data_IF_161771897616
#
_entry.id   IF_161771897616
#
_cell.length_a   1.000
_cell.length_b   1.000
_cell.length_c   1.000
_cell.angle_alpha   90.00
_cell.angle_beta   90.00
_cell.angle_gamma   90.00
#
_symmetry.space_group_name_H-M   'P 1'
#
loop_
_entity.id
_entity.type
_entity.pdbx_description
1 polymer ?
#
# COMPACT_ATOMS: atom_id res chain seq x y z
N UNK A 1 39.27 11.86 -7.73
CA UNK A 1 39.07 10.32 -7.59
C UNK A 1 39.99 9.62 -6.28
N UNK A 2 39.45 9.35 -5.45
CA UNK A 2 39.65 8.20 -4.58
C UNK A 2 39.05 7.75 -3.60
N UNK A 3 38.45 6.75 -3.32
CA UNK A 3 38.51 5.27 -3.17
C UNK A 3 38.22 5.54 -1.40
N UNK A 4 38.02 6.61 -0.83
CA UNK A 4 37.58 6.29 1.17
C UNK A 4 36.05 6.60 1.37
N UNK A 5 34.93 6.82 0.48
CA UNK A 5 33.60 7.00 1.26
C UNK A 5 32.59 5.45 0.99
N UNK A 6 33.54 4.91 0.53
CA UNK A 6 32.46 3.59 -0.37
C UNK A 6 32.59 2.12 1.27
N UNK A 7 33.52 2.56 2.00
CA UNK A 7 33.99 1.26 3.01
C UNK A 7 32.96 1.53 4.81
N UNK A 8 32.00 2.63 4.72
CA UNK A 8 31.30 3.18 5.83
C UNK A 8 29.91 2.42 5.58
N UNK A 9 29.32 2.89 4.22
CA UNK A 9 27.94 1.88 4.41
C UNK A 9 27.36 0.75 4.05
N UNK A 10 28.88 0.24 3.66
CA UNK A 10 28.39 -1.57 3.12
C UNK A 10 28.55 -2.48 4.37
N UNK A 11 28.99 -2.04 5.19
CA UNK A 11 28.85 -3.14 6.59
C UNK A 11 27.91 -2.89 7.89
N UNK A 12 26.67 -2.17 7.77
CA UNK A 12 25.44 -2.10 7.86
C UNK A 12 24.79 -2.84 7.53
N UNK A 13 24.97 -3.38 6.44
CA UNK A 13 23.49 -4.15 5.08
C UNK A 13 24.76 -5.34 5.00
N UNK A 14 24.93 -6.12 6.03
CA UNK A 14 25.43 -7.51 5.80
C UNK A 14 23.92 -8.50 5.86
N UNK A 15 23.69 -8.93 4.38
CA UNK A 15 22.22 -9.64 4.50
C UNK A 15 22.65 -10.99 5.52
N UNK A 16 23.02 -11.19 6.77
CA UNK A 16 23.04 -12.22 7.35
C UNK A 16 22.18 -12.70 7.92
N UNK A 17 21.60 -12.35 8.79
CA UNK A 17 20.74 -12.57 9.82
C UNK A 17 19.31 -12.13 9.92
N UNK A 18 18.71 -12.08 9.00
CA UNK A 18 17.41 -11.70 8.33
C UNK A 18 15.84 -12.45 8.05
N UNK A 19 16.83 -13.77 7.30
CA UNK A 19 16.49 -14.51 6.04
C UNK A 19 16.05 -15.72 7.25
N UNK A 20 15.70 -15.48 8.10
CA UNK A 20 14.27 -16.72 9.21
C UNK A 20 13.47 -15.97 9.04
N UNK A 21 12.94 -14.62 9.37
CA UNK A 21 11.76 -14.50 9.85
C UNK A 21 10.72 -13.69 8.87
N UNK A 22 11.54 -13.13 7.86
CA UNK A 22 10.66 -12.56 6.71
C UNK A 22 9.91 -12.83 5.67
N UNK A 23 9.86 -14.48 5.74
CA UNK A 23 8.70 -14.93 4.95
C UNK A 23 7.20 -15.22 5.42
N UNK A 24 6.80 -14.18 6.03
CA UNK A 24 5.37 -14.51 6.56
C UNK A 24 4.81 -13.26 6.74
N UNK A 25 6.33 -11.95 6.78
CA UNK A 25 5.28 -10.62 6.45
C UNK A 25 5.09 -10.06 5.36
N UNK A 26 3.26 -10.12 4.83
CA UNK A 26 2.47 -9.77 3.86
C UNK A 26 3.29 -8.43 2.72
N UNK A 27 3.65 -8.60 1.86
CA UNK A 27 3.88 -7.27 1.16
C UNK A 27 3.35 -7.03 -0.43
N UNK A 28 2.92 -5.88 -0.35
CA UNK A 28 2.18 -4.98 -1.49
C UNK A 28 3.21 -4.45 -2.37
N UNK A 29 2.87 -5.09 -3.81
CA UNK A 29 3.43 -4.63 -4.83
C UNK A 29 2.61 -3.36 -5.74
N UNK A 30 2.90 -2.28 -5.72
CA UNK A 30 1.83 -1.28 -5.80
C UNK A 30 2.25 0.04 -6.73
N UNK A 31 2.58 0.18 -7.54
CA UNK A 31 2.59 1.61 -8.53
C UNK A 31 1.30 2.87 -8.11
N UNK A 32 2.15 3.79 -8.10
CA UNK A 32 1.31 5.16 -7.93
C UNK A 32 2.42 6.05 -8.45
N UNK A 33 1.02 6.97 -9.00
CA UNK A 33 1.58 8.44 -10.21
C UNK A 33 0.58 9.19 -9.46
N UNK A 34 1.11 10.55 -9.41
CA UNK A 34 0.02 11.74 -9.24
C UNK A 34 0.10 12.60 -10.37
N UNK A 35 -0.67 13.02 -11.59
CA UNK A 35 -0.65 14.03 -12.19
C UNK A 35 -0.90 15.51 -11.97
N UNK A 36 -0.29 16.06 -11.69
CA UNK A 36 -0.40 17.65 -11.20
C UNK A 36 -1.26 18.38 -11.88
N UNK A 37 -1.00 18.10 -13.44
CA UNK A 37 -2.16 19.01 -14.27
C UNK A 37 -3.93 18.60 -14.54
N UNK A 38 -3.82 17.36 -14.59
CA UNK A 38 -4.75 16.61 -14.82
C UNK A 38 -5.67 17.04 -13.39
N UNK A 39 -4.77 16.70 -12.29
CA UNK A 39 -5.25 16.33 -10.84
C UNK A 39 -6.02 14.91 -11.03
N UNK A 40 -5.08 13.94 -11.16
CA UNK A 40 -5.49 12.40 -11.25
C UNK A 40 -4.63 11.70 -10.69
N UNK A 41 -4.78 10.98 -9.40
CA UNK A 41 -4.36 9.68 -8.46
C UNK A 41 -4.10 8.67 -9.06
N UNK A 42 -3.67 7.95 -9.73
CA UNK A 42 -3.56 6.42 -10.31
C UNK A 42 -2.77 5.61 -9.60
N UNK A 43 -3.59 4.43 -9.22
CA UNK A 43 -3.32 3.49 -8.05
C UNK A 43 -2.95 1.82 -9.22
N UNK A 44 -2.13 1.78 -9.49
CA UNK A 44 -1.67 0.12 -10.02
C UNK A 44 -1.28 -1.03 -8.91
N UNK A 45 -2.01 -1.92 -8.57
CA UNK A 45 -1.91 -3.31 -7.92
C UNK A 45 -1.54 -4.13 -8.92
N UNK A 46 -0.07 -4.60 -8.60
CA UNK A 46 0.10 -5.85 -9.12
C UNK A 46 0.24 -6.85 -8.42
N UNK A 47 0.61 -7.15 -7.23
CA UNK A 47 0.55 -8.65 -6.94
C UNK A 47 0.59 -7.86 -5.39
N UNK A 48 0.29 -9.12 -4.47
CA UNK A 48 0.60 -9.36 -2.44
C UNK A 48 1.64 -10.92 -2.62
N UNK A 49 2.44 -10.89 -1.88
CA UNK A 49 3.42 -11.40 -1.78
C UNK A 49 3.54 -11.89 -0.57
N UNK A 50 3.85 -13.22 0.13
CA UNK A 50 4.52 -13.57 1.24
C UNK A 50 2.69 -13.44 2.18
N UNK A 51 1.44 -14.09 1.14
CA UNK A 51 0.26 -14.04 2.25
C UNK A 51 -0.10 -15.24 2.94
N UNK A 52 -0.08 -15.19 4.42
CA UNK A 52 -0.09 -16.71 4.90
C UNK A 52 -1.25 -17.41 4.82
N UNK A 53 -0.82 -18.70 4.75
CA UNK A 53 -1.81 -19.86 4.11
C UNK A 53 -3.10 -19.39 5.25
N UNK A 54 -4.36 -19.42 4.10
CA UNK A 54 -5.58 -19.11 5.11
C UNK A 54 -6.18 -20.69 4.68
N UNK A 55 -6.64 -21.77 6.01
CA UNK A 55 -7.16 -22.84 6.15
C UNK A 55 -8.41 -22.79 5.51
N UNK A 56 -8.90 -22.62 4.51
CA UNK A 56 -10.46 -22.63 4.08
C UNK A 56 -11.01 -23.56 2.94
N UNK A 57 -11.58 -23.04 2.27
CA UNK A 57 -12.60 -24.09 1.08
C UNK A 57 -11.96 -24.11 0.27
N UNK A 58 -11.13 -25.07 -1.05
CA UNK A 58 -11.11 -24.81 -2.26
C UNK A 58 -11.07 -23.76 -2.93
N UNK A 59 -10.61 -22.63 -3.69
CA UNK A 59 -10.90 -21.98 -4.52
C UNK A 59 -11.09 -20.47 -3.10
N UNK A 60 -10.48 -20.26 -2.45
CA UNK A 60 -11.33 -18.35 -1.79
C UNK A 60 -10.45 -17.67 -2.78
N UNK A 61 -11.37 -16.89 -2.96
CA UNK A 61 -11.39 -15.83 -3.68
C UNK A 61 -10.75 -14.55 -2.52
N UNK A 62 -10.20 -14.03 -3.34
CA UNK A 62 -10.02 -12.07 -2.72
C UNK A 62 -9.72 -11.43 -3.86
N UNK A 63 -9.81 -10.17 -3.38
CA UNK A 63 -9.70 -8.74 -4.00
C UNK A 63 -9.02 -7.60 -3.26
N UNK A 64 -8.04 -6.86 -3.69
CA UNK A 64 -7.67 -6.00 -3.18
C UNK A 64 -8.81 -4.44 -3.37
N UNK A 65 -8.62 -3.49 -1.61
CA UNK A 65 -9.39 -2.24 -1.91
C UNK A 65 -7.83 -1.63 -1.80
N UNK A 66 -8.69 -0.59 -2.72
CA UNK A 66 -8.17 0.93 -2.68
C UNK A 66 -8.29 2.22 -2.36
N UNK A 67 -8.55 2.37 -1.00
CA UNK A 67 -9.20 3.60 -0.41
C UNK A 67 -8.63 4.81 0.01
N UNK A 68 -8.94 5.69 -0.87
CA UNK A 68 -8.25 7.44 -0.82
C UNK A 68 -9.19 8.09 0.22
N UNK A 69 -8.26 8.10 1.41
CA UNK A 69 -8.91 9.07 2.30
C UNK A 69 -8.80 10.73 2.45
N UNK A 70 -9.49 11.37 2.23
CA UNK A 70 -9.71 12.63 1.55
C UNK A 70 -9.44 13.68 3.15
N UNK A 71 -8.65 14.63 3.56
CA UNK A 71 -8.92 15.45 4.66
C UNK A 71 -8.13 14.96 5.97
N UNK A 72 -7.16 13.67 6.00
CA UNK A 72 -6.97 13.57 6.95
C UNK A 72 -5.96 14.74 8.06
N UNK A 73 -6.66 14.20 9.21
CA UNK A 73 -6.37 15.22 10.08
C UNK A 73 -4.84 15.34 10.54
N UNK A 74 -3.98 16.20 10.72
CA UNK A 74 -2.50 15.74 11.07
C UNK A 74 -2.06 14.88 11.58
N UNK A 75 -3.22 15.10 13.24
CA UNK A 75 -3.46 14.28 14.40
C UNK A 75 -3.43 12.92 14.23
N UNK A 76 -3.60 12.64 13.11
CA UNK A 76 -4.05 10.72 12.34
C UNK A 76 -2.86 10.25 12.10
N UNK A 77 -2.04 11.92 11.32
CA UNK A 77 -0.46 11.45 10.75
C UNK A 77 0.68 11.37 11.95
N UNK A 78 0.56 12.25 12.89
CA UNK A 78 1.67 12.32 13.77
C UNK A 78 1.95 11.17 14.53
N UNK A 79 0.40 10.51 14.94
CA UNK A 79 0.41 9.91 16.10
C UNK A 79 1.12 8.18 15.88
N UNK A 80 1.78 7.75 16.98
CA UNK A 80 2.38 6.56 16.54
C UNK A 80 1.41 5.16 17.03
N UNK A 81 0.55 5.61 17.92
CA UNK A 81 -0.72 4.82 17.29
C UNK A 81 -1.91 5.07 16.89
N UNK A 82 -1.92 5.99 15.64
CA UNK A 82 -2.73 6.46 14.73
C UNK A 82 -3.09 5.70 13.54
N UNK A 83 -1.86 4.34 13.73
CA UNK A 83 -1.42 3.86 12.68
C UNK A 83 -2.40 3.05 11.44
N UNK A 84 -3.97 2.99 12.36
CA UNK A 84 -4.89 2.27 11.60
C UNK A 84 -5.74 3.66 11.20
N UNK A 85 -6.09 4.12 9.72
CA UNK A 85 -7.32 4.83 9.94
C UNK A 85 -8.13 4.14 9.45
N UNK A 86 -8.92 4.34 11.03
CA UNK A 86 -10.89 3.74 11.08
C UNK A 86 -11.84 3.96 9.79
N UNK A 87 -11.33 3.19 8.58
CA UNK A 87 -12.54 3.80 7.39
C UNK A 87 -13.93 4.21 7.94
N UNK A 88 -14.63 3.16 9.14
CA UNK A 88 -16.15 3.47 9.71
C UNK A 88 -16.27 4.98 10.32
N UNK A 89 -15.26 5.45 10.54
CA UNK A 89 -15.71 6.82 11.43
C UNK A 89 -15.17 7.85 9.93
N UNK A 90 -15.01 7.21 8.47
CA UNK A 90 -14.76 8.45 7.70
C UNK A 90 -16.33 8.52 7.04
N UNK A 91 -16.91 9.67 6.79
CA UNK A 91 -18.39 9.71 5.85
C UNK A 91 -17.84 9.51 4.01
N UNK A 92 -18.88 8.53 3.80
CA UNK A 92 -18.71 8.20 2.32
C UNK A 92 -17.88 9.49 1.38
N UNK A 93 -18.59 10.65 1.48
CA UNK A 93 -18.15 11.67 0.54
C UNK A 93 -16.58 11.89 0.53
N UNK A 94 -16.39 11.85 2.34
CA UNK A 94 -14.68 11.98 2.77
C UNK A 94 -13.31 10.55 2.27
N UNK A 95 -13.87 10.01 1.19
CA UNK A 95 -12.94 8.93 0.69
C UNK A 95 -13.30 8.49 -0.91
N UNK A 96 -13.07 7.91 -1.50
CA UNK A 96 -12.70 7.27 -2.63
C UNK A 96 -11.92 5.80 -2.88
N UNK A 97 -13.39 5.16 -2.99
CA UNK A 97 -13.34 3.40 -2.45
C UNK A 97 -13.03 2.98 -4.43
N UNK A 98 -12.25 2.12 -4.18
CA UNK A 98 -11.78 1.28 -5.98
C UNK A 98 -11.96 -0.10 -5.31
N UNK A 99 -11.93 -0.75 -5.90
CA UNK A 99 -11.70 -2.31 -5.86
C UNK A 99 -11.07 -3.40 -7.15
N UNK A 100 -10.65 -4.07 -7.36
CA UNK A 100 -10.08 -5.31 -7.94
C UNK A 100 -11.17 -6.31 -8.36
N UNK A 101 -11.24 -7.18 -9.14
CA UNK A 101 -11.54 -8.00 -9.88
C UNK A 101 -11.12 -9.01 -8.46
N UNK A 102 -12.24 -10.22 -8.37
CA UNK A 102 -11.79 -10.91 -7.63
C UNK A 102 -11.27 -12.16 -8.16
N UNK A 103 -10.16 -12.61 -7.63
CA UNK A 103 -8.97 -13.36 -8.62
C UNK A 103 -9.04 -14.84 -6.87
N UNK A 104 -8.20 -15.75 -7.60
CA UNK A 104 -8.32 -17.02 -6.98
C UNK A 104 -6.92 -16.84 -5.66
N UNK A 105 -6.99 -16.40 -4.25
CA UNK A 105 -5.77 -16.51 -3.63
C UNK A 105 -5.25 -17.80 -3.86
N UNK A 106 -3.59 -17.05 -3.78
CA UNK A 106 -2.39 -17.97 -3.84
C UNK A 106 -1.49 -17.27 -2.85
N UNK A 107 -0.03 -17.94 -2.68
CA UNK A 107 1.03 -17.52 -1.51
C UNK A 107 1.20 -16.18 -2.29
N UNK A 108 1.30 -15.99 -3.84
CA UNK A 108 1.67 -14.59 -4.45
C UNK A 108 0.53 -14.33 -5.39
N UNK A 109 -0.36 -13.46 -4.80
CA UNK A 109 -1.82 -13.00 -5.61
C UNK A 109 -1.63 -12.19 -6.54
N UNK A 110 -1.73 -12.04 -7.93
CA UNK A 110 -1.49 -10.91 -9.08
C UNK A 110 -3.05 -10.45 -9.19
N UNK A 111 -3.03 -9.31 -9.28
CA UNK A 111 -3.99 -8.25 -9.91
C UNK A 111 -3.85 -8.09 -10.95
N UNK A 112 -2.66 -7.41 -11.21
CA UNK A 112 -2.26 -6.37 -12.79
C UNK A 112 -3.46 -5.33 -13.08
N UNK A 113 -4.16 -4.33 -12.12
CA UNK A 113 -5.17 -3.87 -12.42
C UNK A 113 -5.04 -2.43 -12.05
N UNK A 114 -5.32 -1.76 -12.84
CA UNK A 114 -5.05 0.15 -12.73
C UNK A 114 -6.20 0.77 -12.78
N UNK A 115 -6.22 1.80 -11.92
CA UNK A 115 -7.15 2.21 -11.54
C UNK A 115 -6.90 4.26 -11.78
N UNK A 116 -7.88 5.14 -11.59
CA UNK A 116 -7.57 6.30 -11.52
C UNK A 116 -8.76 7.13 -11.34
N UNK A 117 -8.31 8.05 -9.96
CA UNK A 117 -9.52 8.82 -9.66
C UNK A 117 -9.21 10.31 -9.34
N UNK A 118 -10.16 11.30 -9.63
CA UNK A 118 -9.67 12.64 -9.74
C UNK A 118 -9.91 13.40 -8.18
N UNK A 119 -8.40 13.43 -7.75
CA UNK A 119 -7.66 13.96 -6.69
C UNK A 119 -7.19 15.18 -6.70
N UNK A 120 -8.49 17.12 -6.52
CA UNK A 120 -7.68 18.06 -6.36
C UNK A 120 -6.46 18.26 -5.65
N UNK A 121 -5.76 18.85 -6.55
CA UNK A 121 -4.15 19.16 -5.86
C UNK A 121 -3.70 20.09 -4.44
N UNK A 122 -5.41 20.98 -4.07
CA UNK A 122 -5.56 20.88 -2.72
C UNK A 122 -5.37 20.13 -1.17
N UNK A 123 -5.65 18.52 -1.77
CA UNK A 123 -6.45 17.41 -1.34
C UNK A 123 -4.98 16.49 -0.58
N UNK A 124 -4.25 16.91 -2.30
CA UNK A 124 -3.25 15.68 -1.94
C UNK A 124 -2.40 15.92 -1.19
N UNK A 125 -1.74 16.78 -0.65
CA UNK A 125 -1.27 16.56 1.26
C UNK A 125 -1.92 16.12 2.14
N UNK A 126 -3.21 16.33 2.15
CA UNK A 126 -4.07 15.94 3.46
C UNK A 126 -4.90 14.26 3.13
N UNK A 127 -4.35 14.12 2.34
CA UNK A 127 -4.67 12.60 1.69
C UNK A 127 -4.25 11.30 2.40
N UNK A 128 -4.80 10.40 2.94
CA UNK A 128 -3.93 9.04 3.15
C UNK A 128 -4.31 7.81 2.35
N UNK A 129 -4.11 7.35 1.41
CA UNK A 129 -4.09 5.89 0.55
C UNK A 129 -3.98 4.23 1.75
N UNK A 130 -5.27 3.81 1.65
CA UNK A 130 -5.65 2.86 2.40
C UNK A 130 -5.65 1.46 1.40
N UNK A 131 -4.72 0.42 1.91
CA UNK A 131 -4.98 -0.56 0.19
C UNK A 131 -5.05 -1.86 1.45
N UNK A 132 -6.09 -2.36 1.12
CA UNK A 132 -6.52 -3.93 1.97
C UNK A 132 -6.62 -4.94 1.04
N UNK A 133 -6.03 -5.71 1.65
CA UNK A 133 -6.12 -7.44 0.84
C UNK A 133 -7.52 -8.00 1.56
N UNK A 134 -8.17 -8.67 0.68
CA UNK A 134 -9.78 -8.94 1.22
C UNK A 134 -9.66 -10.08 0.74
N UNK A 135 -10.58 -11.31 1.52
CA UNK A 135 -11.20 -12.54 1.27
C UNK A 135 -12.90 -12.30 1.21
N UNK A 136 -13.16 -12.81 0.22
CA UNK A 136 -14.69 -12.34 -0.38
C UNK A 136 -15.63 -13.20 1.15
N UNK A 137 -14.92 -14.13 1.50
CA UNK A 137 -15.94 -15.27 2.27
C UNK A 137 -15.15 -15.30 3.78
N UNK A 138 -14.49 -14.18 4.21
CA UNK A 138 -13.67 -14.63 5.52
C UNK A 138 -13.53 -12.84 5.86
N UNK A 139 -13.87 -12.71 7.08
CA UNK A 139 -13.14 -11.67 8.13
C UNK A 139 -11.79 -11.20 7.56
N UNK A 140 -10.74 -12.03 7.69
CA UNK A 140 -9.54 -11.75 7.55
C UNK A 140 -8.88 -10.62 6.59
N UNK A 141 -8.53 -9.38 6.94
CA UNK A 141 -8.21 -8.22 5.83
C UNK A 141 -6.90 -7.85 6.31
N UNK A 142 -5.79 -7.85 5.57
CA UNK A 142 -4.37 -6.97 5.50
C UNK A 142 -4.68 -5.83 5.36
N UNK A 143 -3.94 -4.69 6.14
CA UNK A 143 -4.10 -3.44 5.90
C UNK A 143 -2.92 -2.63 5.51
N UNK A 144 -2.63 -2.20 4.53
CA UNK A 144 -1.62 -1.17 4.72
C UNK A 144 -2.12 0.01 4.09
N UNK A 145 -1.24 0.86 5.24
CA UNK A 145 -1.76 2.54 5.20
C UNK A 145 -0.51 3.38 4.50
N UNK A 146 -0.75 4.08 3.56
CA UNK A 146 0.40 4.86 3.20
C UNK A 146 0.01 6.18 3.44
N UNK A 147 0.71 6.94 3.42
CA UNK A 147 0.48 8.86 3.38
C UNK A 147 1.29 8.87 2.47
N UNK A 148 0.80 9.76 1.18
CA UNK A 148 0.91 10.55 -0.03
C UNK A 148 1.79 11.99 0.20
N UNK A 149 2.11 12.02 1.11
CA UNK A 149 3.45 12.97 1.74
C UNK A 149 4.39 12.71 1.10
N UNK A 150 4.78 11.38 1.70
CA UNK A 150 5.53 10.12 1.43
C UNK A 150 6.05 10.24 0.06
N UNK A 151 5.48 10.64 -1.13
CA UNK A 151 5.46 9.91 -2.07
C UNK A 151 6.31 11.33 -2.84
N UNK A 152 6.16 12.83 -2.45
CA UNK A 152 7.02 13.64 -3.11
C UNK A 152 8.33 13.34 -2.41
N UNK A 153 8.85 12.80 -1.30
CA UNK A 153 10.60 12.58 -1.43
C UNK A 153 10.81 11.11 -1.85
N UNK A 154 9.87 9.77 -1.92
CA UNK A 154 10.26 9.27 -3.13
C UNK A 154 9.55 9.29 -4.04
N UNK A 155 10.80 10.02 -5.41
CA UNK A 155 10.74 9.94 -6.67
C UNK A 155 11.35 8.56 -6.71
N UNK A 156 10.38 7.47 -6.73
CA UNK A 156 10.60 6.20 -7.08
C UNK A 156 11.05 5.79 -8.29
N UNK A 157 12.36 5.41 -8.04
CA UNK A 157 13.10 4.76 -8.72
C UNK A 157 12.52 3.40 -9.48
N UNK A 158 12.28 3.83 -10.69
CA UNK A 158 11.18 2.80 -11.58
C UNK A 158 12.41 1.62 -11.81
N UNK A 159 12.06 0.60 -11.34
CA UNK A 159 13.00 -0.87 -11.44
C UNK A 159 12.02 -1.26 -12.85
#
# INVERSE_FOLDING_TARGET
>A
MSRLGLKWLENRLKPKDWAKDTDWVPIARIGLEYNKKESLLSVYIKCFLNLPPVVGPRHMECLARVIVVKRVRRSWIQSRHATVVNIEEVNPEGRIDMETLSVRRQKTTVFNQWYCCELPKQLFHTCALKIQFCHLNRLISFIFTLHLRELEEYKVKAL
#
